data_IF_339236005934
#
_entry.id   IF_339236005934
#
_cell.length_a   1.000
_cell.length_b   1.000
_cell.length_c   1.000
_cell.angle_alpha   90.00
_cell.angle_beta   90.00
_cell.angle_gamma   90.00
#
_symmetry.space_group_name_H-M   'P 1'
#
loop_
_entity.id
_entity.type
_entity.pdbx_description
1 polymer ?
#
# COMPACT_ATOMS: atom_id res chain seq x y z
N UNK A 1 39.74 -8.51 -25.76
CA UNK A 1 38.47 -8.73 -25.79
C UNK A 1 37.64 -8.75 -24.12
N UNK A 2 37.95 -8.99 -23.10
CA UNK A 2 37.53 -9.13 -21.97
C UNK A 2 37.72 -7.87 -21.09
N UNK A 3 38.16 -6.87 -21.16
CA UNK A 3 38.40 -5.42 -20.53
C UNK A 3 37.50 -4.53 -21.51
N UNK A 4 37.58 -5.24 -22.63
CA UNK A 4 36.35 -3.83 -23.15
C UNK A 4 34.55 -4.52 -22.62
N UNK A 5 34.30 -5.74 -22.55
CA UNK A 5 32.77 -6.01 -22.06
C UNK A 5 32.49 -5.76 -20.40
N UNK A 6 33.86 -5.41 -20.08
CA UNK A 6 33.48 -5.53 -18.77
C UNK A 6 33.24 -3.29 -18.42
N UNK A 7 33.86 -2.93 -19.52
CA UNK A 7 33.59 -1.22 -19.81
C UNK A 7 32.32 -1.19 -20.19
N UNK A 8 31.70 -1.37 -21.06
CA UNK A 8 30.15 -1.67 -21.26
C UNK A 8 29.31 -1.92 -20.48
N UNK A 9 29.40 -3.16 -19.76
CA UNK A 9 28.78 -3.36 -18.19
C UNK A 9 28.61 -2.59 -17.34
N UNK A 10 29.66 -1.66 -16.92
CA UNK A 10 29.76 -0.81 -16.11
C UNK A 10 28.99 0.50 -16.34
N UNK A 11 28.99 1.10 -17.90
CA UNK A 11 28.35 2.08 -18.10
C UNK A 11 27.20 1.65 -18.26
N UNK A 12 26.38 0.33 -18.62
CA UNK A 12 25.10 0.46 -18.71
C UNK A 12 24.34 0.01 -17.46
N UNK A 13 24.97 -0.52 -16.28
CA UNK A 13 25.11 -0.75 -15.03
C UNK A 13 24.87 1.20 -14.30
N UNK A 14 25.57 1.88 -14.89
CA UNK A 14 25.73 3.55 -14.39
C UNK A 14 24.36 4.20 -14.94
N UNK A 15 24.29 3.94 -16.28
CA UNK A 15 22.86 4.97 -16.78
C UNK A 15 22.04 4.17 -16.36
N UNK A 16 21.45 2.67 -16.63
CA UNK A 16 20.45 2.24 -15.38
C UNK A 16 20.16 2.92 -14.22
N UNK A 17 21.22 2.83 -13.03
CA UNK A 17 21.24 3.57 -11.82
C UNK A 17 20.75 4.56 -11.81
N UNK A 18 21.40 5.55 -12.99
CA UNK A 18 21.01 6.79 -12.95
C UNK A 18 19.42 7.17 -13.31
N UNK A 19 19.01 6.75 -14.68
CA UNK A 19 17.59 6.36 -14.57
C UNK A 19 16.61 6.04 -13.68
N UNK A 20 17.05 4.93 -13.02
CA UNK A 20 16.09 4.78 -11.65
C UNK A 20 15.71 6.19 -10.55
N UNK A 21 17.67 6.27 -10.53
CA UNK A 21 17.37 7.99 -9.68
C UNK A 21 16.74 9.13 -9.93
N UNK A 22 16.44 9.12 -11.34
CA UNK A 22 15.81 10.48 -12.40
C UNK A 22 14.44 9.92 -11.93
N UNK A 23 13.84 8.96 -12.45
CA UNK A 23 12.42 8.42 -12.30
C UNK A 23 12.08 8.70 -10.87
N UNK A 24 12.79 8.19 -9.88
CA UNK A 24 12.60 8.38 -8.40
C UNK A 24 12.19 9.65 -8.00
N UNK A 25 13.35 10.52 -8.21
CA UNK A 25 13.03 11.89 -7.80
C UNK A 25 11.65 12.82 -8.68
N UNK A 26 11.29 12.25 -9.73
CA UNK A 26 10.48 12.65 -10.32
C UNK A 26 9.12 12.61 -9.46
N UNK A 27 9.00 11.43 -9.39
CA UNK A 27 7.98 10.77 -8.51
C UNK A 27 7.63 11.46 -7.02
N UNK A 28 8.56 11.86 -6.24
CA UNK A 28 9.09 12.35 -5.38
C UNK A 28 8.34 13.83 -5.20
N UNK A 29 8.42 14.43 -6.30
CA UNK A 29 8.06 15.55 -6.65
C UNK A 29 7.17 15.65 -6.81
N UNK A 30 6.40 15.06 -7.82
CA UNK A 30 4.78 15.42 -8.14
C UNK A 30 4.07 15.23 -6.72
N UNK A 31 4.63 13.86 -5.86
CA UNK A 31 3.70 13.45 -4.80
C UNK A 31 3.59 14.52 -3.24
N UNK A 32 5.26 15.61 -3.90
CA UNK A 32 5.29 16.54 -3.15
C UNK A 32 4.40 17.69 -3.24
N UNK A 33 3.55 17.69 -4.56
CA UNK A 33 2.65 18.78 -4.64
C UNK A 33 3.20 19.83 -5.45
N UNK A 34 4.58 19.38 -6.68
CA UNK A 34 5.18 20.09 -7.21
C UNK A 34 4.37 20.38 -8.75
N UNK A 35 3.58 21.40 -8.90
CA UNK A 35 2.78 21.56 -10.39
C UNK A 35 3.85 21.24 -11.68
N UNK A 36 3.02 20.09 -12.18
CA UNK A 36 2.49 19.58 -13.40
C UNK A 36 3.25 20.14 -14.65
N UNK A 37 4.23 21.07 -14.50
CA UNK A 37 5.75 20.88 -15.76
C UNK A 37 6.57 19.67 -15.61
N UNK A 38 6.27 18.90 -15.64
CA UNK A 38 7.21 17.73 -15.77
C UNK A 38 7.51 17.32 -17.04
N UNK A 39 8.47 18.07 -17.42
CA UNK A 39 9.17 17.76 -18.77
C UNK A 39 10.21 16.24 -18.62
N UNK A 40 9.53 15.37 -17.66
CA UNK A 40 10.58 14.37 -17.26
C UNK A 40 10.17 12.56 -17.68
N UNK A 41 11.00 11.76 -17.54
CA UNK A 41 10.79 10.33 -18.03
C UNK A 41 9.28 9.49 -17.98
N UNK A 42 8.12 10.66 -17.26
CA UNK A 42 7.26 9.57 -16.89
C UNK A 42 6.13 9.69 -17.81
N UNK A 43 5.05 9.45 -17.46
CA UNK A 43 3.60 10.02 -17.47
C UNK A 43 2.93 11.46 -17.58
N UNK A 44 2.51 11.50 -19.00
CA UNK A 44 2.44 13.10 -19.36
C UNK A 44 1.14 13.25 -18.56
N UNK A 45 0.82 14.43 -17.95
CA UNK A 45 -0.05 15.08 -17.05
C UNK A 45 -1.52 15.00 -17.83
N UNK A 46 -1.54 14.87 -19.19
CA UNK A 46 -2.70 15.40 -20.15
C UNK A 46 -3.39 14.04 -20.22
N UNK A 47 -2.96 12.91 -19.93
CA UNK A 47 -3.48 11.72 -20.01
C UNK A 47 -4.16 10.83 -18.75
N UNK A 48 -4.67 10.33 -18.67
CA UNK A 48 -5.28 9.31 -17.55
C UNK A 48 -4.15 8.52 -17.02
N UNK A 49 -3.64 8.78 -15.69
CA UNK A 49 -2.32 8.00 -15.51
C UNK A 49 -3.02 6.95 -14.03
N UNK A 50 -2.06 5.96 -13.41
CA UNK A 50 -3.21 5.21 -12.61
C UNK A 50 -1.59 5.37 -11.59
N UNK A 51 -1.85 5.69 -9.96
CA UNK A 51 -0.61 5.66 -9.10
C UNK A 51 -0.82 3.86 -8.61
N UNK A 52 0.26 3.16 -8.25
CA UNK A 52 0.10 1.36 -8.59
C UNK A 52 1.07 1.53 -7.05
N UNK A 53 0.57 1.06 -5.65
CA UNK A 53 1.39 0.93 -5.06
C UNK A 53 1.53 -0.78 -4.63
N UNK A 54 2.53 -1.39 -4.84
CA UNK A 54 2.89 -2.63 -5.12
C UNK A 54 3.09 -3.58 -3.66
N UNK A 55 2.95 -5.10 -4.02
CA UNK A 55 2.76 -5.44 -2.57
C UNK A 55 4.50 -5.72 -1.53
N UNK A 56 4.53 -5.68 -0.24
CA UNK A 56 5.89 -5.84 0.32
C UNK A 56 6.78 -6.78 0.02
N UNK A 57 6.20 -7.43 -1.19
CA UNK A 57 7.23 -8.98 -1.47
C UNK A 57 8.08 -7.81 -3.11
N UNK A 58 7.65 -7.50 -3.63
CA UNK A 58 7.79 -6.56 -4.74
C UNK A 58 9.39 -6.14 -5.29
N UNK A 59 10.20 -5.98 -6.00
CA UNK A 59 11.39 -5.66 -5.71
C UNK A 59 11.38 -4.82 -6.86
N UNK A 60 11.98 -3.50 -6.69
CA UNK A 60 12.47 -2.45 -7.68
C UNK A 60 12.59 -3.35 -8.89
N UNK A 61 13.68 -3.83 -9.18
CA UNK A 61 14.72 -4.91 -10.31
C UNK A 61 13.56 -5.67 -11.00
N UNK A 62 12.34 -6.04 -10.24
CA UNK A 62 11.52 -6.90 -10.81
C UNK A 62 10.34 -6.08 -11.39
N UNK A 63 10.12 -4.78 -10.50
CA UNK A 63 8.99 -3.82 -11.28
C UNK A 63 9.48 -3.41 -12.41
N UNK A 64 10.89 -2.80 -12.21
CA UNK A 64 10.98 -2.46 -13.24
C UNK A 64 11.40 -2.84 -14.60
N UNK A 65 11.78 -4.37 -14.34
CA UNK A 65 11.76 -5.10 -15.53
C UNK A 65 10.56 -5.26 -16.40
N UNK A 66 9.12 -5.24 -15.65
CA UNK A 66 7.91 -5.38 -15.89
C UNK A 66 7.19 -4.48 -17.35
N UNK A 67 8.16 -3.16 -15.64
CA UNK A 67 7.40 -1.65 -16.99
C UNK A 67 8.20 -1.28 -18.11
N UNK A 68 9.46 -1.89 -18.42
CA UNK A 68 10.60 -1.64 -19.11
C UNK A 68 10.04 -2.41 -20.40
N UNK A 69 9.40 -3.76 -20.36
CA UNK A 69 8.48 -4.53 -21.75
C UNK A 69 7.25 -4.23 -21.76
N UNK A 70 6.63 -3.78 -21.28
CA UNK A 70 5.83 -2.79 -21.03
C UNK A 70 5.81 -1.67 -22.27
N UNK A 71 6.90 -1.35 -22.70
CA UNK A 71 7.05 -0.28 -23.62
C UNK A 71 6.52 1.40 -23.31
N UNK A 72 5.76 1.82 -22.02
CA UNK A 72 5.63 2.92 -21.74
C UNK A 72 6.20 3.38 -20.93
N UNK A 73 5.93 4.96 -20.84
CA UNK A 73 6.77 5.99 -19.63
C UNK A 73 5.85 5.24 -18.29
N UNK A 74 6.79 5.22 -17.29
CA UNK A 74 6.23 5.25 -16.10
C UNK A 74 7.66 6.06 -15.40
N UNK A 75 7.12 6.05 -13.96
CA UNK A 75 7.98 6.46 -13.07
C UNK A 75 8.00 5.30 -11.80
N UNK A 76 8.82 5.33 -11.29
CA UNK A 76 8.86 4.40 -9.81
C UNK A 76 10.32 4.82 -8.65
N UNK A 77 9.47 4.62 -7.73
CA UNK A 77 10.54 5.17 -6.14
C UNK A 77 10.04 4.30 -5.04
N UNK A 78 10.58 4.40 -3.90
CA UNK A 78 10.03 3.72 -2.92
C UNK A 78 9.73 4.77 -2.48
N UNK A 79 8.54 5.12 -1.37
CA UNK A 79 8.09 6.40 -0.90
C UNK A 79 7.39 5.74 0.60
N UNK A 80 7.63 6.24 1.84
CA UNK A 80 7.38 5.44 3.00
C UNK A 80 8.06 4.62 3.13
N UNK A 81 8.76 3.44 2.45
CA UNK A 81 8.91 1.89 2.36
C UNK A 81 8.28 1.22 1.75
N UNK A 82 7.02 1.83 0.61
CA UNK A 82 6.28 1.11 -0.18
C UNK A 82 6.96 1.49 -1.70
N UNK A 83 6.78 0.47 -2.55
CA UNK A 83 7.42 0.24 -3.97
C UNK A 83 6.18 1.18 -4.53
N UNK A 84 6.15 2.03 -4.98
CA UNK A 84 5.16 3.09 -5.79
C UNK A 84 5.62 3.28 -7.38
N UNK A 85 4.87 2.65 -8.40
CA UNK A 85 4.49 3.31 -9.73
C UNK A 85 3.13 4.29 -9.76
N UNK A 86 4.08 5.10 -10.70
CA UNK A 86 2.83 5.75 -11.58
C UNK A 86 2.92 5.30 -13.15
N UNK A 87 1.88 4.46 -13.75
CA UNK A 87 1.57 4.44 -15.27
C UNK A 87 0.68 5.04 -16.00
N UNK A 88 0.73 4.62 -17.07
CA UNK A 88 -1.08 5.61 -18.11
C UNK A 88 -1.64 4.47 -17.82
N UNK A 89 -1.12 2.88 -17.85
CA UNK A 89 -1.94 1.75 -17.90
C UNK A 89 -1.09 0.68 -16.91
N UNK A 90 -1.86 -0.09 -16.12
CA UNK A 90 -1.14 -0.55 -15.10
C UNK A 90 -0.98 -2.23 -15.79
N UNK A 91 0.17 -2.57 -16.27
CA UNK A 91 0.81 -3.88 -16.84
C UNK A 91 -0.29 -5.21 -16.40
N UNK A 92 -0.75 -5.97 -17.23
CA UNK A 92 -1.52 -7.34 -15.89
C UNK A 92 -0.34 -8.37 -15.33
N UNK A 93 0.74 -8.33 -15.84
CA UNK A 93 1.90 -9.01 -15.01
C UNK A 93 2.60 -8.03 -14.05
N UNK A 94 2.15 -6.93 -13.95
CA UNK A 94 2.55 -5.83 -12.51
C UNK A 94 1.80 -6.12 -11.84
N UNK A 95 2.04 -6.96 -10.16
CA UNK A 95 1.82 -7.07 -9.48
C UNK A 95 1.41 -5.92 -8.51
N UNK A 96 -0.06 -5.54 -8.29
CA UNK A 96 -0.37 -4.20 -7.05
C UNK A 96 -1.21 -4.60 -5.74
N UNK A 97 -0.63 -3.96 -5.06
CA UNK A 97 -1.72 -4.35 -4.24
C UNK A 97 -2.90 -3.30 -3.78
N UNK A 98 -2.20 -2.09 -4.05
CA UNK A 98 -3.59 -1.21 -4.18
C UNK A 98 -3.58 -0.18 -5.21
N UNK A 99 -4.33 0.06 -6.15
CA UNK A 99 -3.92 0.89 -7.39
C UNK A 99 -5.15 2.26 -7.22
N UNK A 100 -4.71 3.60 -7.80
CA UNK A 100 -5.91 4.55 -7.89
C UNK A 100 -5.45 5.45 -9.20
N UNK A 101 -6.77 5.68 -9.68
CA UNK A 101 -6.80 6.64 -10.75
C UNK A 101 -6.54 8.15 -10.66
N UNK A 102 -5.66 8.65 -11.26
CA UNK A 102 -5.05 10.05 -11.39
C UNK A 102 -5.89 10.71 -12.70
N UNK A 103 -6.98 11.63 -12.77
CA UNK A 103 -7.47 12.46 -13.67
C UNK A 103 -6.61 12.70 -14.63
N UNK A 104 -7.05 13.18 -16.10
CA UNK A 104 -5.82 14.05 -17.01
C UNK A 104 -5.86 15.23 -15.96
N UNK A 105 -4.85 16.31 -15.89
CA UNK A 105 -4.38 16.91 -15.73
C UNK A 105 -4.62 17.47 -14.13
N UNK A 106 -5.10 16.30 -12.84
CA UNK A 106 -5.00 16.35 -11.28
C UNK A 106 -3.49 16.08 -10.90
N UNK A 107 -3.39 16.33 -9.86
CA UNK A 107 -2.19 15.72 -8.81
C UNK A 107 -2.59 14.47 -8.59
N UNK A 108 -0.96 13.99 -8.33
CA UNK A 108 -0.35 12.68 -8.23
C UNK A 108 -0.96 12.45 -6.70
N UNK A 109 -0.50 13.23 -5.88
CA UNK A 109 -0.50 12.99 -3.75
C UNK A 109 -2.19 12.43 -3.93
N UNK A 110 -3.13 13.22 -3.86
CA UNK A 110 -4.42 12.21 -3.69
C UNK A 110 -4.60 10.83 -3.82
N UNK A 111 -4.26 10.54 -5.43
CA UNK A 111 -4.24 9.55 -5.79
C UNK A 111 -3.47 8.16 -5.07
N UNK A 112 -1.99 9.18 -4.68
CA UNK A 112 -1.04 7.87 -4.08
C UNK A 112 -1.43 7.85 -2.63
N UNK A 113 -2.17 8.89 -1.92
CA UNK A 113 -3.15 8.61 -0.87
C UNK A 113 -3.92 7.48 -0.55
N UNK A 114 -4.88 7.18 -1.31
CA UNK A 114 -5.96 6.75 -2.34
C UNK A 114 -5.41 4.94 -2.31
N UNK A 115 -4.35 4.96 -3.35
CA UNK A 115 -3.82 3.74 -3.62
C UNK A 115 -3.26 3.10 -2.49
N UNK A 116 -2.81 3.94 -1.68
CA UNK A 116 -1.83 3.24 -0.07
C UNK A 116 -3.03 2.69 1.15
N UNK A 117 -4.22 3.56 0.52
CA UNK A 117 -5.17 2.86 1.66
C UNK A 117 -5.94 1.72 1.06
N UNK A 118 -5.97 1.54 -0.28
CA UNK A 118 -6.46 0.27 -1.36
C UNK A 118 -5.18 -0.79 -1.00
N UNK A 119 -3.77 -0.65 -1.02
CA UNK A 119 -3.29 -1.17 -0.33
C UNK A 119 -2.84 -2.19 0.76
N UNK A 120 -3.44 -1.30 1.83
CA UNK A 120 -3.58 -1.45 3.10
C UNK A 120 -4.64 -2.59 3.63
N UNK A 121 -6.30 -2.03 2.59
CA UNK A 121 -7.27 -3.25 2.56
C UNK A 121 -6.46 -4.51 2.06
N UNK A 122 -6.31 -4.26 1.20
CA UNK A 122 -5.71 -5.38 0.80
C UNK A 122 -4.50 -6.10 1.66
N UNK A 123 -4.03 -5.87 2.41
CA UNK A 123 -3.21 -6.55 3.52
C UNK A 123 -4.31 -7.22 4.56
N UNK A 124 -4.71 -6.05 4.98
CA UNK A 124 -5.58 -6.20 5.99
C UNK A 124 -6.73 -7.43 5.87
N UNK A 125 -7.40 -7.44 4.59
CA UNK A 125 -8.43 -8.79 4.25
C UNK A 125 -7.97 -9.69 3.42
N UNK A 126 -6.92 -9.87 3.24
CA UNK A 126 -6.24 -11.01 2.08
C UNK A 126 -6.87 -11.46 0.87
N UNK A 127 -8.02 -10.34 0.25
CA UNK A 127 -8.29 -9.84 -1.03
C UNK A 127 -7.38 -9.38 -1.63
N UNK A 128 -7.50 -9.80 -2.97
CA UNK A 128 -6.19 -9.01 -4.18
C UNK A 128 -5.96 -8.14 -4.31
N UNK A 129 -5.52 -7.33 -5.72
CA UNK A 129 -5.47 -5.94 -5.86
C UNK A 129 -6.76 -4.83 -5.36
N UNK A 130 -6.88 -3.97 -4.77
CA UNK A 130 -7.72 -3.13 -4.42
C UNK A 130 -7.62 -1.86 -4.93
N UNK A 131 -9.04 -1.48 -6.05
CA UNK A 131 -8.87 0.07 -6.62
C UNK A 131 -9.28 0.64 -5.29
N UNK A 132 -8.81 2.14 -5.47
CA UNK A 132 -9.69 2.94 -4.84
C UNK A 132 -10.98 2.83 -4.76
N UNK A 133 -11.16 2.96 -6.27
CA UNK A 133 -12.34 3.59 -6.67
C UNK A 133 -13.50 2.83 -6.33
N UNK A 134 -12.97 1.14 -5.60
CA UNK A 134 -14.15 -0.28 -5.40
C UNK A 134 -14.14 -0.08 -3.45
N UNK A 135 -12.99 0.76 -2.82
CA UNK A 135 -12.87 1.24 -1.38
C UNK A 135 -14.80 1.17 -0.99
N UNK A 136 -15.01 0.57 0.24
CA UNK A 136 -16.31 0.54 1.02
C UNK A 136 -16.22 2.06 2.03
N UNK A 137 -17.54 2.97 1.90
CA UNK A 137 -17.53 3.83 2.57
C UNK A 137 -16.65 4.39 4.10
N UNK A 138 -16.52 3.17 4.42
CA UNK A 138 -16.02 3.32 6.47
C UNK A 138 -14.30 3.39 5.83
N UNK A 139 -13.90 2.94 4.45
CA UNK A 139 -12.55 3.09 4.25
C UNK A 139 -12.76 4.38 3.46
N UNK A 140 -13.00 4.82 3.02
CA UNK A 140 -12.88 6.15 2.78
C UNK A 140 -12.62 7.24 3.48
N UNK A 141 -13.86 6.99 4.73
CA UNK A 141 -14.19 8.21 5.91
C UNK A 141 -12.67 8.26 6.29
N UNK A 142 -11.65 7.53 6.11
CA UNK A 142 -10.09 7.52 6.93
C UNK A 142 -9.23 8.73 6.45
N UNK A 143 -9.79 8.61 4.78
CA UNK A 143 -8.79 9.84 3.73
C UNK A 143 -9.91 11.06 4.17
N UNK A 144 -11.33 11.25 4.52
CA UNK A 144 -11.28 12.66 5.17
C UNK A 144 -11.29 13.34 6.14
N UNK A 145 -10.87 11.97 7.41
CA UNK A 145 -11.14 12.52 9.07
C UNK A 145 -9.54 13.20 9.38
N UNK A 146 -8.70 13.04 8.64
CA UNK A 146 -7.11 13.84 8.45
C UNK A 146 -6.39 12.74 9.42
N UNK A 147 -4.90 12.95 8.80
CA UNK A 147 -3.88 12.24 9.67
C UNK A 147 -3.83 12.25 11.33
N UNK A 148 -4.32 13.13 11.54
CA UNK A 148 -3.92 13.53 13.19
C UNK A 148 -5.36 12.80 13.98
N UNK A 149 -6.28 12.95 13.48
CA UNK A 149 -7.34 12.15 13.96
C UNK A 149 -7.37 10.66 13.70
N UNK A 150 -6.69 9.85 12.46
CA UNK A 150 -6.21 8.95 12.17
C UNK A 150 -5.62 8.48 13.09
N UNK A 151 -4.14 9.03 13.47
CA UNK A 151 -3.19 8.87 14.25
C UNK A 151 -3.35 8.42 15.36
N UNK A 152 -4.98 9.44 16.26
CA UNK A 152 -5.21 9.32 17.47
C UNK A 152 -5.85 7.72 17.67
N UNK A 153 -7.17 7.60 16.75
CA UNK A 153 -7.69 6.29 16.77
C UNK A 153 -6.79 5.56 16.97
N UNK A 154 -5.97 5.41 15.98
CA UNK A 154 -4.84 3.97 15.81
C UNK A 154 -4.32 3.67 17.25
N UNK A 155 -3.64 5.03 17.92
CA UNK A 155 -2.66 4.93 19.06
C UNK A 155 -3.79 4.03 20.18
N UNK A 156 -4.96 5.13 20.56
CA UNK A 156 -5.70 4.73 21.32
C UNK A 156 -6.74 3.28 21.54
N UNK A 157 -6.91 2.75 20.28
CA UNK A 157 -7.31 1.38 20.27
C UNK A 157 -5.88 0.40 19.97
N UNK A 158 -4.34 0.89 19.07
CA UNK A 158 -3.84 -0.10 18.87
C UNK A 158 -2.70 -0.45 20.17
N UNK A 159 -2.30 0.60 20.74
CA UNK A 159 -1.28 0.66 21.78
C UNK A 159 -1.77 -0.16 22.94
N UNK A 160 -2.78 -0.43 23.63
CA UNK A 160 -2.90 -1.15 24.72
C UNK A 160 -3.02 -2.72 24.00
N UNK A 161 -2.85 -2.98 22.75
CA UNK A 161 -2.85 -4.35 22.07
C UNK A 161 -0.95 -4.77 22.42
N UNK A 162 -1.23 -5.72 22.49
CA UNK A 162 0.49 -6.40 22.03
C UNK A 162 0.50 -7.30 21.08
N UNK A 163 2.08 -7.47 20.37
CA UNK A 163 1.82 -8.17 18.78
C UNK A 163 0.92 -9.36 18.85
N UNK A 164 0.83 -10.16 19.87
CA UNK A 164 0.07 -11.27 19.76
C UNK A 164 -1.17 -11.35 19.85
N UNK A 165 -1.74 -9.63 20.34
CA UNK A 165 -3.10 -9.24 20.14
C UNK A 165 -3.93 -8.83 18.94
N UNK A 166 -2.34 -8.12 18.54
CA UNK A 166 -2.63 -7.46 17.10
C UNK A 166 -2.96 -8.65 16.00
N UNK A 167 -1.93 -9.23 16.28
CA UNK A 167 -2.25 -10.51 15.05
C UNK A 167 -3.59 -11.21 15.30
N UNK A 168 -3.95 -11.46 16.11
CA UNK A 168 -5.41 -12.27 16.33
C UNK A 168 -6.25 -11.58 16.16
N UNK A 169 -6.52 -10.13 16.32
CA UNK A 169 -7.85 -9.25 16.26
C UNK A 169 -7.40 -9.38 14.08
N UNK A 170 -6.72 -8.80 13.61
CA UNK A 170 -6.11 -8.57 12.50
C UNK A 170 -6.94 -10.14 11.67
N UNK A 171 -6.36 -11.12 11.98
CA UNK A 171 -6.37 -12.29 11.34
C UNK A 171 -8.32 -12.97 11.71
N UNK A 172 -8.44 -12.59 12.69
CA UNK A 172 -9.98 -12.59 13.13
C UNK A 172 -11.03 -11.72 12.46
N UNK A 173 -10.60 -10.66 12.24
CA UNK A 173 -10.91 -9.83 10.87
C UNK A 173 -10.98 -10.40 9.86
N UNK A 174 -10.10 -10.87 9.29
CA UNK A 174 -9.71 -11.45 7.99
C UNK A 174 -10.62 -13.05 7.36
N UNK A 175 -10.80 -13.29 8.61
CA UNK A 175 -11.62 -14.71 8.54
C UNK A 175 -12.88 -14.14 8.89
N UNK A 176 -13.42 -13.09 8.83
CA UNK A 176 -15.18 -12.48 9.10
C UNK A 176 -15.27 -13.52 10.18
N UNK A 177 -14.56 -13.02 11.16
CA UNK A 177 -14.55 -12.80 12.75
C UNK A 177 -14.97 -14.93 13.67
N UNK A 178 -14.30 -15.99 12.42
CA UNK A 178 -14.70 -16.79 12.71
C UNK A 178 -13.29 -17.21 13.36
N UNK A 179 -13.94 -17.97 14.93
CA UNK A 179 -13.11 -18.26 15.84
C UNK A 179 -12.26 -19.52 15.27
N UNK A 180 -12.50 -20.55 14.75
CA UNK A 180 -12.11 -21.51 14.38
C UNK A 180 -11.09 -22.09 12.86
N UNK A 181 -11.05 -20.79 12.02
CA UNK A 181 -10.81 -20.52 10.81
C UNK A 181 -9.44 -19.98 11.39
N UNK A 182 -9.63 -18.67 12.82
CA UNK A 182 -8.70 -17.72 12.64
C UNK A 182 -7.27 -18.83 14.25
N UNK A 183 -7.89 -19.74 14.51
CA UNK A 183 -6.81 -20.71 15.25
C UNK A 183 -6.55 -21.42 13.99
N UNK A 184 -6.86 -21.68 13.75
CA UNK A 184 -5.94 -22.51 11.99
C UNK A 184 -4.97 -21.62 10.94
N UNK A 185 -5.70 -20.19 10.96
CA UNK A 185 -4.59 -19.61 10.28
C UNK A 185 -3.27 -19.23 11.17
N UNK A 186 -3.42 -18.85 12.35
CA UNK A 186 -2.84 -18.50 13.46
C UNK A 186 -1.75 -19.75 13.83
N UNK A 187 -1.94 -20.81 13.73
CA UNK A 187 -1.25 -22.50 13.88
C UNK A 187 -1.38 -22.51 15.82
N UNK A 188 -2.62 -22.04 16.34
CA UNK A 188 -2.78 -22.07 17.45
C UNK A 188 -4.55 -22.99 18.04
N UNK A 189 -4.35 -23.30 19.07
CA UNK A 189 -5.94 -23.92 19.49
C UNK A 189 -6.68 -22.49 19.95
N UNK A 190 -7.83 -23.02 19.58
CA UNK A 190 -9.32 -22.13 19.47
C UNK A 190 -9.32 -21.46 20.83
N UNK A 191 -9.14 -22.54 21.95
CA UNK A 191 -9.31 -21.71 23.22
C UNK A 191 -8.12 -20.54 23.75
N UNK A 192 -6.85 -20.45 23.22
CA UNK A 192 -6.03 -19.12 22.98
C UNK A 192 -6.73 -18.61 22.09
N UNK A 193 -7.60 -18.42 20.67
CA UNK A 193 -8.10 -17.25 20.11
C UNK A 193 -9.20 -16.52 21.05
N UNK A 194 -10.13 -17.62 21.60
CA UNK A 194 -10.92 -17.23 22.64
C UNK A 194 -10.16 -16.22 23.82
N UNK A 195 -9.85 -16.70 24.44
CA UNK A 195 -8.69 -15.72 25.45
C UNK A 195 -8.19 -15.14 24.72
N UNK A 196 -7.21 -14.58 24.15
CA UNK A 196 -6.70 -13.42 23.26
C UNK A 196 -8.18 -12.50 22.99
N UNK A 197 -8.96 -13.31 22.27
CA UNK A 197 -9.97 -12.02 21.85
C UNK A 197 -10.77 -11.38 23.17
N UNK A 198 -11.09 -12.44 24.16
CA UNK A 198 -11.45 -11.72 25.64
C UNK A 198 -10.31 -10.84 26.05
N UNK A 199 -9.27 -10.79 26.13
CA UNK A 199 -8.37 -10.04 26.48
C UNK A 199 -8.61 -8.19 25.60
N UNK A 200 -8.74 -9.14 24.35
CA UNK A 200 -8.83 -7.83 23.69
C UNK A 200 -9.87 -6.78 23.71
N UNK A 201 -10.67 -7.40 24.26
CA UNK A 201 -12.25 -6.96 24.42
C UNK A 201 -12.12 -6.04 25.79
N UNK A 202 -11.24 -6.21 26.82
CA UNK A 202 -10.89 -6.12 28.70
C UNK A 202 -10.21 -4.55 27.67
N UNK A 203 -9.64 -4.53 27.06
CA UNK A 203 -9.28 -3.01 26.28
C UNK A 203 -9.16 -1.98 25.69
N UNK A 204 -10.39 -2.83 24.98
CA UNK A 204 -10.81 -1.77 23.48
C UNK A 204 -12.27 -1.79 23.38
N UNK A 205 -12.98 -2.69 24.55
CA UNK A 205 -14.36 -2.57 24.79
C UNK A 205 -15.24 -3.81 23.61
N UNK A 206 -16.27 -3.98 23.94
CA UNK A 206 -17.41 -5.18 23.74
C UNK A 206 -17.08 -5.43 22.26
N UNK A 207 -15.88 -6.14 21.34
CA UNK A 207 -15.97 -6.20 19.76
C UNK A 207 -17.37 -7.30 19.11
N UNK A 208 -18.45 -7.17 19.88
CA UNK A 208 -20.02 -6.97 19.22
C UNK A 208 -20.75 -5.49 19.45
N UNK A 209 -20.40 -4.79 19.72
CA UNK A 209 -20.57 -3.11 19.41
C UNK A 209 -19.88 -3.03 17.91
N UNK A 210 -20.84 -2.51 17.31
CA UNK A 210 -20.17 -1.95 15.82
C UNK A 210 -19.28 -1.21 15.65
N UNK A 211 -19.39 0.14 16.64
CA UNK A 211 -18.66 1.06 16.76
C UNK A 211 -17.16 0.69 17.19
N UNK A 212 -16.84 -0.18 18.17
CA UNK A 212 -15.99 -0.74 18.29
C UNK A 212 -15.00 -1.75 17.74
N UNK A 213 -16.09 -2.19 16.32
CA UNK A 213 -15.30 -3.03 15.69
C UNK A 213 -15.09 -2.15 14.24
N UNK A 214 -15.67 -1.37 14.15
CA UNK A 214 -15.40 -0.44 13.68
C UNK A 214 -14.00 0.50 13.91
N UNK A 215 -13.59 0.90 15.04
CA UNK A 215 -12.98 1.33 15.56
C UNK A 215 -11.61 0.57 15.06
N UNK A 216 -11.43 -0.64 15.87
CA UNK A 216 -10.66 -1.17 15.58
C UNK A 216 -9.97 -1.64 14.45
N UNK A 217 -11.12 -1.78 13.32
CA UNK A 217 -11.03 -2.07 11.91
C UNK A 217 -10.44 -1.07 11.31
N UNK A 218 -10.48 0.30 11.51
CA UNK A 218 -10.23 1.69 11.06
C UNK A 218 -9.03 1.44 11.20
N UNK A 219 -8.45 1.23 12.75
CA UNK A 219 -7.23 1.37 13.64
C UNK A 219 -6.07 0.66 13.21
N UNK A 220 -6.77 -0.72 12.57
CA UNK A 220 -5.76 -1.50 11.96
C UNK A 220 -5.58 -0.88 10.43
N UNK A 221 -6.25 -0.80 9.63
CA UNK A 221 -6.26 -0.32 8.06
C UNK A 221 -5.27 0.79 8.30
N UNK A 222 -5.19 1.76 9.52
CA UNK A 222 -4.06 2.68 9.28
C UNK A 222 -2.54 2.74 10.06
N UNK A 223 -2.56 1.56 10.83
CA UNK A 223 -1.45 0.87 11.38
C UNK A 223 -0.43 1.10 10.28
N UNK A 224 0.73 1.46 10.75
CA UNK A 224 2.19 1.74 10.06
C UNK A 224 2.83 0.79 9.80
#
# INVERSE_FOLDING_TARGET
MARLLAGLTAADDDDTARRRADRAAALHALLSGGDGEHAGPGPGPGGGRTVVVLPPSATAAGAERVLDDARAPYLLAEIDGELVALVTEVPPELTAAGTATVPPGAEVAPAHRDARLAARRCALTGAGPVRAEDLPVLDRMVLEIGADRVAELTRDVLTPLDAALRATVRTWLAHRQDVPATARALHVHENSVRHRLGRIRALVGDLRDPAVTAAVYLALLTER
#
